data_IF_895225252494
#
_entry.id   IF_895225252494
#
_cell.length_a   1.000
_cell.length_b   1.000
_cell.length_c   1.000
_cell.angle_alpha   90.00
_cell.angle_beta   90.00
_cell.angle_gamma   90.00
#
_symmetry.space_group_name_H-M   'P 1'
#
loop_
_entity.id
_entity.type
_entity.pdbx_description
1 polymer ?
#
# COMPACT_ATOMS: atom_id res chain seq x y z
N UNK A 1 29.30 -24.99 26.13
CA UNK A 1 27.54 -24.82 25.85
C UNK A 1 27.49 -24.32 24.31
N UNK A 2 26.93 -25.66 23.37
CA UNK A 2 26.53 -25.45 22.55
C UNK A 2 25.31 -24.84 22.92
N UNK A 3 25.27 -23.67 21.86
CA UNK A 3 24.22 -22.70 21.07
C UNK A 3 23.51 -23.56 20.55
N UNK A 4 22.00 -24.82 20.73
CA UNK A 4 21.01 -24.78 19.92
C UNK A 4 20.64 -23.78 19.00
N UNK A 5 21.03 -24.56 17.99
CA UNK A 5 20.02 -23.45 16.73
C UNK A 5 19.10 -23.53 16.56
N UNK A 6 17.91 -22.58 17.26
CA UNK A 6 16.88 -22.25 16.95
C UNK A 6 16.64 -22.88 15.66
N UNK A 7 16.09 -24.12 15.70
CA UNK A 7 15.25 -24.37 13.81
C UNK A 7 14.59 -23.04 13.60
N UNK A 8 14.76 -22.59 12.45
CA UNK A 8 13.95 -21.46 11.88
C UNK A 8 12.57 -21.74 11.62
N UNK A 9 11.88 -20.87 12.24
CA UNK A 9 10.29 -20.98 11.73
C UNK A 9 10.19 -20.90 10.38
N UNK A 10 9.21 -21.63 9.83
CA UNK A 10 8.60 -21.57 8.70
C UNK A 10 7.04 -21.31 8.86
N UNK A 11 6.70 -20.23 8.33
CA UNK A 11 5.29 -19.70 7.96
C UNK A 11 5.26 -19.78 6.40
N UNK A 12 4.36 -20.06 5.48
CA UNK A 12 3.90 -19.97 4.34
C UNK A 12 2.66 -18.35 4.08
N UNK A 13 3.29 -18.03 3.16
CA UNK A 13 2.05 -16.66 2.59
C UNK A 13 1.61 -17.48 1.12
N UNK A 14 -0.02 -17.74 1.07
CA UNK A 14 -1.02 -18.66 0.08
C UNK A 14 -1.54 -17.18 -0.67
N UNK A 15 -0.79 -17.34 -1.55
CA UNK A 15 -1.28 -16.07 -2.89
C UNK A 15 -2.04 -17.13 -3.92
N UNK A 16 -3.59 -15.98 -3.98
CA UNK A 16 -4.35 -16.36 -5.36
C UNK A 16 -3.73 -16.25 -6.51
N UNK A 17 -4.70 -15.77 -7.39
CA UNK A 17 -4.36 -15.45 -8.89
C UNK A 17 -3.70 -13.66 -8.69
N UNK A 18 -2.70 -13.11 -9.43
CA UNK A 18 -2.21 -12.46 -9.56
C UNK A 18 -1.77 -11.82 -11.07
N UNK A 19 -1.73 -10.45 -11.62
CA UNK A 19 -1.16 -9.99 -12.83
C UNK A 19 0.12 -10.22 -12.99
N UNK A 20 0.87 -10.90 -13.80
CA UNK A 20 1.89 -11.15 -14.04
C UNK A 20 3.08 -10.26 -14.20
N UNK A 21 2.83 -8.71 -14.24
CA UNK A 21 3.35 -7.53 -14.55
C UNK A 21 3.74 -6.53 -13.27
N UNK A 22 2.89 -7.00 -12.49
CA UNK A 22 2.53 -5.74 -11.30
C UNK A 22 1.51 -6.43 -10.49
N UNK A 23 2.15 -7.06 -9.47
CA UNK A 23 1.73 -8.03 -8.33
C UNK A 23 1.52 -7.53 -6.83
N UNK A 24 0.93 -6.78 -6.84
CA UNK A 24 1.17 -5.60 -5.40
C UNK A 24 1.45 -6.55 -3.95
N UNK A 25 0.32 -7.51 -4.02
CA UNK A 25 -0.03 -8.63 -2.93
C UNK A 25 1.48 -9.67 -2.72
N UNK A 26 2.27 -9.86 -4.31
CA UNK A 26 2.93 -10.92 -4.03
C UNK A 26 4.49 -9.74 -3.43
N UNK A 27 4.82 -8.27 -4.23
CA UNK A 27 5.63 -7.28 -3.75
C UNK A 27 5.62 -7.18 -1.56
N UNK A 28 4.19 -7.40 -1.53
CA UNK A 28 4.02 -6.98 -0.16
C UNK A 28 4.28 -8.51 0.85
N UNK A 29 4.04 -9.72 0.15
CA UNK A 29 4.56 -10.92 0.42
C UNK A 29 6.12 -10.85 0.92
N UNK A 30 7.03 -10.38 -0.35
CA UNK A 30 8.39 -10.30 -0.12
C UNK A 30 9.19 -9.72 0.57
N UNK A 31 8.48 -8.25 0.98
CA UNK A 31 8.79 -7.02 1.74
C UNK A 31 9.00 -7.57 3.04
N UNK A 32 7.66 -8.87 3.40
CA UNK A 32 6.90 -8.75 4.76
C UNK A 32 8.50 -10.16 4.76
N UNK A 33 8.62 -11.25 4.41
CA UNK A 33 9.56 -12.21 3.95
C UNK A 33 10.66 -12.00 4.61
N UNK A 34 11.39 -10.97 3.90
CA UNK A 34 12.39 -10.19 4.60
C UNK A 34 12.37 -9.87 5.41
N UNK A 35 11.71 -8.77 6.41
CA UNK A 35 11.64 -8.69 7.30
C UNK A 35 11.45 -9.70 8.64
N UNK A 36 10.49 -10.82 8.19
CA UNK A 36 10.28 -12.02 9.02
C UNK A 36 11.44 -13.03 9.04
N UNK A 37 12.42 -12.96 7.97
CA UNK A 37 13.56 -13.65 8.19
C UNK A 37 14.71 -12.63 9.39
N UNK A 38 14.34 -10.98 9.45
CA UNK A 38 15.24 -10.94 10.59
C UNK A 38 14.77 -11.05 11.81
N UNK A 39 13.59 -11.40 11.93
CA UNK A 39 13.25 -12.13 12.98
C UNK A 39 12.93 -13.47 13.38
N UNK A 40 14.12 -14.41 12.39
CA UNK A 40 14.19 -15.66 12.61
C UNK A 40 12.71 -16.46 12.07
N UNK A 41 12.27 -16.12 11.32
CA UNK A 41 11.03 -16.77 10.52
C UNK A 41 11.18 -16.72 9.24
N UNK A 42 10.96 -17.93 8.46
CA UNK A 42 10.97 -18.07 7.10
C UNK A 42 9.51 -18.00 6.72
N UNK A 43 9.61 -17.64 5.43
CA UNK A 43 8.00 -17.24 4.69
C UNK A 43 8.66 -17.78 3.75
N UNK A 44 7.67 -18.94 3.20
CA UNK A 44 7.75 -19.21 1.98
C UNK A 44 6.79 -18.75 0.80
N UNK A 45 6.85 -18.35 -0.31
CA UNK A 45 5.34 -17.76 -1.33
C UNK A 45 5.22 -19.18 -1.90
N UNK A 46 3.96 -19.41 -1.91
CA UNK A 46 3.14 -20.74 -2.53
C UNK A 46 2.11 -19.86 -3.15
N UNK A 47 1.71 -20.15 -4.51
CA UNK A 47 0.74 -19.67 -4.81
C UNK A 47 -0.36 -20.74 -6.15
N UNK A 48 -1.67 -20.31 -5.77
CA UNK A 48 -2.40 -21.53 -6.06
C UNK A 48 -2.92 -21.10 -7.24
N UNK A 49 -2.57 -21.78 -8.37
CA UNK A 49 -2.77 -21.29 -9.69
C UNK A 49 -3.98 -21.86 -10.50
N UNK A 50 -4.79 -21.61 -9.47
CA UNK A 50 -6.62 -21.71 -10.17
C UNK A 50 -6.80 -21.27 -11.36
N UNK A 51 -6.49 -20.01 -11.50
CA UNK A 51 -7.05 -19.25 -12.85
C UNK A 51 -6.35 -19.86 -14.11
N UNK A 52 -4.94 -20.68 -14.01
CA UNK A 52 -4.33 -21.33 -15.47
C UNK A 52 -4.77 -22.92 -14.93
N UNK A 53 -4.28 -23.37 -13.95
CA UNK A 53 -5.06 -24.94 -13.96
C UNK A 53 -6.77 -25.03 -13.73
N UNK A 54 -7.15 -24.16 -13.56
CA UNK A 54 -8.76 -25.09 -13.20
C UNK A 54 -8.60 -25.23 -11.61
N UNK A 55 -9.45 -24.84 -10.67
CA UNK A 55 -9.58 -25.51 -9.29
C UNK A 55 -9.41 -26.97 -9.04
N UNK A 56 -10.01 -27.37 -9.34
CA UNK A 56 -9.71 -29.22 -9.73
C UNK A 56 -8.71 -29.15 -9.31
N UNK A 57 -7.17 -29.28 -10.26
CA UNK A 57 -5.84 -29.56 -10.38
C UNK A 57 -5.52 -28.45 -9.22
N UNK A 58 -5.63 -27.29 -9.08
CA UNK A 58 -5.28 -26.45 -8.10
C UNK A 58 -5.15 -26.91 -6.51
N UNK A 59 -6.13 -27.09 -6.50
CA UNK A 59 -6.74 -27.92 -4.91
C UNK A 59 -5.74 -29.63 -4.47
N UNK A 60 -6.06 -30.20 -5.91
CA UNK A 60 -4.91 -31.66 -5.81
C UNK A 60 -3.36 -31.15 -5.50
N UNK A 61 -3.05 -30.06 -6.10
CA UNK A 61 -1.97 -29.62 -5.98
C UNK A 61 -1.37 -29.40 -4.49
N UNK A 62 -2.12 -27.92 -4.04
CA UNK A 62 -2.18 -27.77 -3.21
C UNK A 62 -2.94 -28.71 -1.78
N UNK A 63 -3.42 -29.87 -2.09
CA UNK A 63 -3.17 -30.74 -0.81
C UNK A 63 -2.17 -31.77 -1.00
N UNK A 64 -1.48 -31.76 -1.77
CA UNK A 64 0.06 -32.78 -1.81
C UNK A 64 0.88 -31.71 -1.06
N UNK A 65 1.06 -30.38 -1.47
CA UNK A 65 2.11 -29.53 -0.54
C UNK A 65 1.65 -29.20 0.80
N UNK A 66 0.45 -29.34 1.41
CA UNK A 66 -0.38 -28.70 2.41
C UNK A 66 0.36 -30.06 3.24
N UNK A 67 0.28 -31.18 3.00
CA UNK A 67 0.96 -32.34 4.03
C UNK A 67 2.33 -32.02 4.85
N UNK A 68 3.17 -30.59 4.08
CA UNK A 68 4.44 -30.55 4.27
C UNK A 68 4.20 -29.61 5.55
N UNK A 69 3.00 -28.66 5.32
CA UNK A 69 2.92 -27.69 6.65
C UNK A 69 1.74 -28.00 7.60
N UNK A 70 2.31 -29.41 8.42
CA UNK A 70 1.55 -29.45 9.66
C UNK A 70 2.01 -28.73 11.02
N UNK A 71 1.61 -28.06 11.13
CA UNK A 71 2.29 -27.15 12.33
C UNK A 71 2.21 -25.73 12.22
N UNK A 72 2.47 -25.43 11.06
CA UNK A 72 3.06 -23.93 10.47
C UNK A 72 1.92 -22.66 10.27
N UNK A 73 2.34 -22.18 10.44
CA UNK A 73 1.68 -20.85 10.15
C UNK A 73 1.13 -20.56 8.49
N UNK A 74 -0.01 -20.91 8.11
CA UNK A 74 -0.31 -20.10 6.81
C UNK A 74 -1.18 -18.69 6.35
N UNK A 75 -0.58 -18.22 5.95
CA UNK A 75 -0.90 -17.10 5.87
C UNK A 75 -1.51 -16.44 4.64
N UNK A 76 -2.62 -16.94 4.14
CA UNK A 76 -3.62 -16.63 2.91
C UNK A 76 -3.56 -15.20 3.08
N UNK A 77 -3.61 -14.75 1.53
CA UNK A 77 -3.61 -13.45 1.31
C UNK A 77 -4.84 -13.28 -0.02
N UNK A 78 -5.76 -12.16 0.69
CA UNK A 78 -7.15 -12.21 0.63
C UNK A 78 -7.34 -11.28 0.33
N UNK A 79 -7.76 -11.14 -1.40
CA UNK A 79 -8.62 -9.90 -2.04
C UNK A 79 -9.35 -10.63 -3.44
N UNK A 80 -10.91 -10.21 -3.08
CA UNK A 80 -11.44 -11.08 -3.95
C UNK A 80 -11.42 -11.27 -5.44
N UNK A 81 -10.43 -10.41 -6.29
CA UNK A 81 -10.29 -10.65 -7.45
C UNK A 81 -9.20 -11.86 -7.15
N UNK A 82 -8.13 -12.16 -6.38
CA UNK A 82 -7.17 -13.09 -6.31
C UNK A 82 -7.90 -14.49 -6.31
N UNK A 83 -9.08 -14.57 -5.96
CA UNK A 83 -9.70 -15.72 -5.33
C UNK A 83 -11.03 -15.92 -6.63
N UNK A 84 -11.23 -14.91 -7.37
CA UNK A 84 -12.25 -15.37 -8.32
C UNK A 84 -12.22 -13.92 -9.41
N UNK A 85 -12.13 -14.33 -10.59
CA UNK A 85 -12.02 -13.64 -11.85
C UNK A 85 -13.27 -12.70 -11.99
N UNK A 86 -14.60 -13.10 -11.31
CA UNK A 86 -16.30 -12.28 -11.80
C UNK A 86 -16.30 -11.33 -10.16
N UNK A 87 -15.25 -12.35 -9.35
CA UNK A 87 -15.33 -11.31 -7.44
C UNK A 87 -16.22 -12.18 -6.83
N UNK A 88 -16.86 -13.59 -6.93
CA UNK A 88 -17.70 -14.45 -6.28
C UNK A 88 -16.14 -15.14 -5.58
N UNK A 89 -15.52 -15.06 -4.23
CA UNK A 89 -14.44 -16.19 -4.01
C UNK A 89 -14.49 -17.35 -3.60
N UNK A 90 -15.49 -18.01 -3.75
CA UNK A 90 -16.13 -19.45 -3.08
C UNK A 90 -15.06 -20.62 -3.01
N UNK A 91 -14.12 -20.35 -3.89
CA UNK A 91 -12.86 -21.24 -4.09
C UNK A 91 -11.72 -20.95 -3.04
N UNK A 92 -11.57 -20.04 -2.13
CA UNK A 92 -11.35 -19.87 -1.14
C UNK A 92 -11.75 -20.37 0.01
N UNK A 93 -12.50 -20.69 0.15
CA UNK A 93 -12.91 -21.80 0.80
C UNK A 93 -12.36 -23.11 1.08
N UNK A 94 -12.68 -23.50 -0.41
CA UNK A 94 -12.08 -25.15 -0.70
C UNK A 94 -10.32 -25.47 -0.13
N UNK A 95 -9.62 -23.77 -0.32
CA UNK A 95 -8.40 -23.34 -0.17
C UNK A 95 -7.89 -23.91 1.37
N UNK A 96 -9.06 -23.16 2.29
CA UNK A 96 -8.90 -23.05 3.44
C UNK A 96 -9.22 -24.55 4.06
N UNK A 97 -10.12 -25.24 3.24
CA UNK A 97 -10.65 -26.66 3.95
C UNK A 97 -9.51 -27.67 3.80
N UNK A 98 -8.50 -27.28 2.74
CA UNK A 98 -7.68 -28.37 2.23
C UNK A 98 -5.84 -27.76 3.57
N UNK A 99 -5.78 -26.73 3.36
CA UNK A 99 -4.59 -26.11 4.43
C UNK A 99 -5.11 -26.39 6.11
N UNK A 100 -6.42 -26.73 6.41
CA UNK A 100 -6.89 -27.25 7.62
C UNK A 100 -6.63 -28.89 7.56
N UNK A 101 -7.31 -29.50 6.67
CA UNK A 101 -7.32 -30.99 6.96
C UNK A 101 -5.72 -31.59 6.47
N UNK A 102 -4.75 -30.51 5.92
CA UNK A 102 -3.25 -30.68 6.07
C UNK A 102 -2.32 -30.78 7.17
N UNK A 103 -3.64 -30.44 8.35
CA UNK A 103 -2.99 -29.91 9.67
C UNK A 103 -2.19 -28.16 9.71
N UNK A 104 -2.23 -27.90 9.22
CA UNK A 104 -1.54 -26.15 8.70
C UNK A 104 -2.36 -24.97 9.61
N UNK A 105 -1.81 -24.36 10.33
CA UNK A 105 -2.56 -22.94 11.38
C UNK A 105 -3.02 -22.05 10.26
N UNK A 106 -4.43 -21.58 10.24
CA UNK A 106 -4.89 -20.87 9.01
C UNK A 106 -4.89 -19.56 9.83
N UNK A 107 -3.88 -18.69 9.10
CA UNK A 107 -4.48 -17.05 9.25
C UNK A 107 -4.49 -16.62 8.10
N UNK A 108 -5.38 -14.81 8.16
CA UNK A 108 -6.06 -14.48 6.43
C UNK A 108 -5.91 -13.16 6.99
N UNK A 109 -4.55 -12.64 5.60
CA UNK A 109 -4.83 -11.14 5.64
C UNK A 109 -5.66 -10.38 4.48
N UNK A 110 -6.39 -9.68 5.12
CA UNK A 110 -7.22 -9.37 4.16
C UNK A 110 -6.74 -7.74 3.86
N UNK A 111 -6.51 -7.70 2.40
CA UNK A 111 -5.90 -6.37 1.69
C UNK A 111 -7.47 -5.41 1.48
N UNK A 112 -8.42 -6.19 1.21
CA UNK A 112 -9.60 -5.57 1.07
C UNK A 112 -11.10 -6.04 1.68
N UNK A 113 -11.38 -5.77 2.89
CA UNK A 113 -11.81 -6.20 4.09
C UNK A 113 -13.16 -5.76 3.61
N UNK A 114 -13.24 -5.08 2.90
CA UNK A 114 -14.93 -4.74 2.60
C UNK A 114 -15.00 -4.23 1.06
N UNK A 115 -16.06 -4.43 0.68
CA UNK A 115 -16.47 -3.98 -0.82
C UNK A 115 -16.54 -2.55 -0.97
N UNK A 116 -16.08 -2.00 -2.40
CA UNK A 116 -16.16 -0.28 -2.91
C UNK A 116 -17.56 -0.58 -2.94
N UNK A 117 -18.17 1.06 -2.52
CA UNK A 117 -19.61 1.36 -2.96
C UNK A 117 -19.87 0.94 -3.99
N UNK A 118 -21.02 0.33 -4.37
CA UNK A 118 -21.64 -0.33 -5.19
C UNK A 118 -22.65 0.75 -6.14
N UNK A 119 -22.34 0.53 -7.71
CA UNK A 119 -22.74 1.69 -8.74
C UNK A 119 -24.05 0.70 -9.13
N UNK A 120 -24.38 -0.61 -8.58
CA UNK A 120 -25.61 -0.80 -9.35
C UNK A 120 -26.32 -2.05 -8.78
N UNK A 121 -27.64 -2.60 -9.17
CA UNK A 121 -27.80 -3.84 -8.78
C UNK A 121 -26.97 -4.95 -8.74
N UNK A 122 -26.31 -5.53 -9.67
CA UNK A 122 -25.62 -6.18 -9.68
C UNK A 122 -23.68 -6.39 -8.56
N UNK A 123 -23.57 -4.78 -8.30
CA UNK A 123 -22.73 -5.05 -7.98
C UNK A 123 -22.66 -4.78 -5.93
N UNK A 124 -24.40 -4.44 -5.77
CA UNK A 124 -24.85 -4.55 -4.53
C UNK A 124 -24.89 -6.14 -4.36
N UNK A 125 -25.29 -6.97 -4.77
CA UNK A 125 -25.64 -8.91 -5.13
C UNK A 125 -23.76 -9.39 -4.88
N UNK A 126 -22.87 -8.73 -5.42
CA UNK A 126 -21.33 -9.01 -5.56
C UNK A 126 -20.60 -8.63 -4.43
N UNK A 127 -21.12 -7.27 -3.98
CA UNK A 127 -20.50 -6.91 -2.34
C UNK A 127 -21.08 -7.33 -0.94
N UNK A 128 -21.97 -8.13 -1.13
CA UNK A 128 -23.02 -8.65 -0.05
C UNK A 128 -22.46 -10.16 -0.24
N UNK A 129 -22.24 -10.52 -1.28
CA UNK A 129 -21.41 -11.85 -1.48
C UNK A 129 -20.10 -12.21 -0.81
N UNK A 130 -19.37 -11.48 -1.33
CA UNK A 130 -18.11 -10.86 -0.86
C UNK A 130 -18.04 -10.19 0.84
N UNK A 131 -18.56 -9.92 1.49
CA UNK A 131 -18.75 -9.52 2.63
C UNK A 131 -19.20 -11.14 3.82
N UNK A 132 -20.46 -11.86 2.79
CA UNK A 132 -20.47 -12.90 3.45
C UNK A 132 -19.91 -14.34 3.64
N UNK A 133 -18.70 -14.29 2.22
CA UNK A 133 -17.81 -14.98 2.33
C UNK A 133 -16.13 -14.05 3.24
N UNK A 134 -15.92 -13.04 3.56
CA UNK A 134 -15.02 -12.50 4.13
C UNK A 134 -15.34 -13.13 6.02
N UNK A 135 -16.64 -12.85 5.76
CA UNK A 135 -17.30 -13.03 7.30
C UNK A 135 -17.46 -14.71 7.99
N UNK A 136 -17.53 -15.44 6.92
CA UNK A 136 -16.97 -16.54 7.05
C UNK A 136 -15.67 -17.21 7.00
N UNK A 137 -14.63 -16.55 6.32
CA UNK A 137 -13.27 -16.32 6.56
C UNK A 137 -12.75 -16.62 8.02
N UNK A 138 -13.15 -15.09 8.56
CA UNK A 138 -13.32 -14.91 9.72
C UNK A 138 -13.86 -16.03 10.53
N UNK A 139 -15.14 -16.55 10.65
CA UNK A 139 -15.14 -17.39 11.54
C UNK A 139 -14.39 -18.49 11.84
N UNK A 140 -14.15 -19.31 10.53
CA UNK A 140 -12.92 -20.72 10.14
C UNK A 140 -11.65 -20.84 10.08
N UNK A 141 -11.07 -19.62 11.08
CA UNK A 141 -9.51 -19.14 10.59
C UNK A 141 -9.24 -18.91 12.07
N UNK A 142 -7.92 -19.32 12.46
CA UNK A 142 -6.94 -19.09 14.27
C UNK A 142 -7.39 -17.30 14.10
N UNK A 143 -6.19 -16.67 13.28
CA UNK A 143 -6.04 -15.49 13.69
C UNK A 143 -6.24 -14.63 11.72
N UNK A 144 -6.79 -13.14 12.29
CA UNK A 144 -7.33 -12.50 11.05
C UNK A 144 -5.99 -11.46 10.96
N UNK A 145 -5.84 -10.78 9.89
CA UNK A 145 -4.94 -10.17 10.19
C UNK A 145 -5.75 -8.43 9.04
N UNK A 146 -5.96 -7.23 9.56
CA UNK A 146 -6.54 -6.44 8.68
C UNK A 146 -5.94 -5.44 8.58
N UNK A 147 -5.48 -4.85 6.54
CA UNK A 147 -4.50 -3.73 6.69
C UNK A 147 -5.43 -2.59 6.52
N UNK A 148 -6.77 -2.55 7.51
CA UNK A 148 -7.40 -1.46 7.65
C UNK A 148 -7.75 -1.64 8.97
N UNK A 149 -7.62 -0.47 9.50
CA UNK A 149 -8.10 -0.29 11.47
C UNK A 149 -9.79 -0.94 11.55
N UNK A 150 -9.90 -2.00 12.37
CA UNK A 150 -10.82 -2.21 12.93
C UNK A 150 -11.72 -1.77 13.18
N UNK A 151 -11.89 -0.27 13.86
CA UNK A 151 -13.36 0.14 13.66
C UNK A 151 -13.66 0.79 12.57
N UNK A 152 -13.26 0.46 11.42
CA UNK A 152 -14.49 0.82 10.05
C UNK A 152 -14.70 -0.77 9.59
N UNK A 153 -14.59 -1.39 10.61
CA UNK A 153 -15.57 -2.80 9.87
C UNK A 153 -16.65 -3.02 10.59
N UNK A 154 -17.70 -2.61 10.15
CA UNK A 154 -18.66 -2.27 10.75
C UNK A 154 -19.43 -3.87 11.81
N UNK A 155 -19.08 -5.36 10.87
CA UNK A 155 -19.66 -6.59 10.72
C UNK A 155 -18.38 -7.18 11.93
N UNK A 156 -17.27 -6.50 12.37
CA UNK A 156 -16.51 -7.22 12.91
C UNK A 156 -16.80 -7.46 14.45
N UNK A 157 -16.34 -8.40 14.89
CA UNK A 157 -16.19 -8.50 16.48
C UNK A 157 -15.04 -7.79 17.03
N UNK A 158 -15.30 -7.43 18.36
CA UNK A 158 -14.19 -6.82 19.01
C UNK A 158 -13.44 -7.96 19.86
N UNK A 159 -12.73 -9.04 19.30
CA UNK A 159 -11.89 -9.80 19.74
C UNK A 159 -10.40 -10.07 19.46
N UNK A 160 -9.36 -8.90 20.13
CA UNK A 160 -8.09 -8.79 20.26
C UNK A 160 -6.87 -10.17 20.34
N UNK A 161 -7.88 -11.28 20.11
CA UNK A 161 -6.54 -12.63 20.39
C UNK A 161 -7.24 -13.30 18.59
N UNK A 162 -8.34 -12.49 18.27
CA UNK A 162 -8.47 -13.28 16.32
C UNK A 162 -8.48 -12.26 15.39
N UNK A 163 -8.69 -11.24 15.53
CA UNK A 163 -8.50 -9.97 14.75
C UNK A 163 -7.25 -8.80 15.10
N UNK A 164 -6.62 -8.36 14.08
CA UNK A 164 -5.24 -7.69 14.72
C UNK A 164 -5.45 -6.88 13.02
N UNK A 165 -5.20 -5.41 13.29
CA UNK A 165 -5.19 -4.37 12.49
C UNK A 165 -3.20 -4.15 12.62
N UNK A 166 -2.59 -4.33 11.32
CA UNK A 166 -1.31 -4.39 10.75
C UNK A 166 -1.40 -3.01 9.75
N UNK A 167 -0.30 -2.43 9.96
CA UNK A 167 -0.86 -1.53 8.58
C UNK A 167 0.13 -2.39 7.54
N UNK A 168 0.54 -1.47 6.64
CA UNK A 168 0.91 -1.90 5.08
C UNK A 168 2.35 -1.02 5.33
N UNK A 169 3.57 -2.07 4.86
CA UNK A 169 5.13 -1.26 4.50
C UNK A 169 5.19 -0.47 3.15
N UNK A 170 6.13 0.26 3.15
CA UNK A 170 5.72 0.58 1.79
C UNK A 170 7.36 -0.54 0.88
N UNK A 171 6.40 -0.80 -0.14
CA UNK A 171 7.40 -1.43 -1.24
C UNK A 171 8.73 -0.36 -2.08
N UNK A 172 8.66 0.27 -1.67
CA UNK A 172 9.51 1.47 -2.26
C UNK A 172 10.78 1.54 -0.76
N UNK A 173 12.54 1.27 -1.08
CA UNK A 173 13.05 1.18 0.23
C UNK A 173 13.28 2.59 0.56
N UNK A 174 13.51 2.94 1.87
CA UNK A 174 13.87 3.55 2.32
C UNK A 174 14.82 4.31 2.68
N UNK A 175 14.85 5.60 1.87
CA UNK A 175 16.18 6.54 2.09
C UNK A 175 15.87 7.72 2.89
N UNK A 176 16.85 8.25 3.64
CA UNK A 176 16.73 9.13 3.85
C UNK A 176 16.50 10.67 2.73
N UNK A 177 15.89 11.70 3.35
CA UNK A 177 15.83 12.77 2.48
C UNK A 177 17.24 13.62 2.68
N UNK A 178 17.95 13.98 1.20
CA UNK A 178 19.16 14.26 0.87
C UNK A 178 19.30 15.81 1.52
N UNK A 179 20.33 16.32 2.10
CA UNK A 179 20.50 17.36 3.08
C UNK A 179 21.43 18.34 1.85
N UNK A 180 19.80 18.88 1.26
CA UNK A 180 20.50 20.12 0.33
C UNK A 180 20.73 20.96 0.73
N UNK A 181 22.52 21.42 0.70
CA UNK A 181 23.17 22.37 1.33
C UNK A 181 22.71 23.60 -0.15
N UNK A 182 22.92 24.77 0.42
CA UNK A 182 22.82 25.60 -0.46
C UNK A 182 24.27 25.46 -1.48
N UNK A 183 24.42 25.31 -2.56
CA UNK A 183 25.38 25.24 -3.58
C UNK A 183 25.27 27.10 -4.16
N UNK A 184 26.47 27.77 -3.56
CA UNK A 184 26.71 29.21 -4.33
C UNK A 184 26.06 30.05 -4.29
N UNK A 185 24.95 30.67 -3.18
CA UNK A 185 23.92 31.52 -3.53
C UNK A 185 22.40 31.91 -4.22
N UNK A 186 23.01 30.74 -5.22
CA UNK A 186 21.53 30.52 -5.88
C UNK A 186 20.64 29.29 -5.48
N UNK A 187 19.08 29.65 -5.10
CA UNK A 187 18.41 28.76 -4.60
C UNK A 187 17.85 27.65 -5.56
N UNK A 188 18.36 26.76 -5.12
CA UNK A 188 17.97 25.29 -5.98
C UNK A 188 16.40 25.39 -6.29
N UNK A 189 16.19 25.44 -7.69
CA UNK A 189 14.56 24.37 -8.11
C UNK A 189 14.40 23.61 -7.31
N UNK A 190 13.09 23.69 -6.82
CA UNK A 190 11.92 22.79 -5.96
C UNK A 190 11.86 21.69 -7.14
N UNK A 191 11.97 20.42 -6.17
CA UNK A 191 10.97 19.41 -7.09
C UNK A 191 10.08 18.99 -6.30
N UNK A 192 8.69 18.96 -7.06
CA UNK A 192 7.55 18.44 -7.05
C UNK A 192 6.97 17.23 -7.34
N UNK A 193 7.13 15.82 -6.36
CA UNK A 193 7.08 14.92 -7.39
C UNK A 193 5.58 14.46 -7.63
N UNK A 194 4.89 14.20 -8.75
CA UNK A 194 3.52 12.92 -9.08
C UNK A 194 4.10 11.60 -8.73
N UNK A 195 3.58 11.21 -8.38
CA UNK A 195 3.99 9.64 -8.22
C UNK A 195 2.50 8.31 -9.13
N UNK A 196 2.57 7.68 -10.09
CA UNK A 196 1.81 7.36 -10.29
C UNK A 196 0.52 8.29 -10.86
N UNK A 197 -0.30 7.54 -11.87
CA UNK A 197 -1.14 8.36 -12.66
C UNK A 197 -2.25 7.11 -13.08
N UNK A 198 -3.68 7.49 -13.09
CA UNK A 198 -4.67 6.54 -13.28
C UNK A 198 -4.55 6.55 -14.52
N UNK A 199 -4.81 5.76 -15.54
CA UNK A 199 -5.83 5.54 -16.71
C UNK A 199 -6.73 6.38 -17.09
N UNK A 200 -7.02 6.39 -18.02
CA UNK A 200 -8.68 7.07 -18.41
C UNK A 200 -9.50 6.17 -18.22
N UNK A 201 -10.59 6.78 -17.58
CA UNK A 201 -11.37 7.76 -17.87
C UNK A 201 -10.51 9.18 -16.78
N UNK A 202 -10.09 8.58 -15.82
CA UNK A 202 -9.56 9.37 -14.36
C UNK A 202 -8.29 10.20 -14.86
N UNK A 203 -7.60 10.01 -15.64
CA UNK A 203 -6.74 10.93 -15.93
C UNK A 203 -6.86 11.98 -16.23
N UNK A 204 -7.59 12.76 -16.80
CA UNK A 204 -7.83 13.84 -17.12
C UNK A 204 -8.27 14.81 -16.28
N UNK A 205 -8.89 14.10 -15.33
CA UNK A 205 -9.68 14.82 -13.84
C UNK A 205 -8.25 15.09 -13.01
N UNK A 206 -7.35 13.81 -13.22
CA UNK A 206 -6.08 14.00 -12.11
C UNK A 206 -5.18 15.32 -12.90
N UNK A 207 -5.22 15.37 -13.72
CA UNK A 207 -3.96 16.30 -14.78
C UNK A 207 -4.25 17.70 -14.56
N UNK A 208 -6.22 17.69 -14.81
CA UNK A 208 -6.18 19.20 -14.69
C UNK A 208 -6.22 19.65 -12.87
N UNK A 209 -6.38 18.87 -12.18
CA UNK A 209 -5.95 19.48 -10.52
C UNK A 209 -4.75 19.15 -10.17
N UNK A 210 -3.75 18.55 -11.01
CA UNK A 210 -2.48 19.14 -11.06
C UNK A 210 -2.32 20.73 -11.64
N UNK A 211 -2.48 20.79 -12.83
CA UNK A 211 -2.59 21.70 -13.66
C UNK A 211 -2.96 22.92 -12.22
N UNK A 212 -4.37 22.77 -11.95
CA UNK A 212 -4.62 23.67 -11.16
C UNK A 212 -4.04 24.23 -9.78
N UNK A 213 -3.61 22.88 -9.31
CA UNK A 213 -2.76 23.41 -8.22
C UNK A 213 -1.42 23.98 -8.59
N UNK A 214 -0.50 23.48 -10.04
CA UNK A 214 0.40 24.19 -10.09
C UNK A 214 0.52 25.71 -10.56
N UNK A 215 -0.69 25.85 -11.15
CA UNK A 215 -1.21 27.67 -11.20
C UNK A 215 -1.40 27.96 -10.32
N UNK A 216 -2.13 27.76 -8.54
CA UNK A 216 -2.13 28.12 -8.04
C UNK A 216 -0.87 28.48 -7.39
N UNK A 217 -0.26 27.47 -6.71
CA UNK A 217 1.36 27.42 -6.07
C UNK A 217 1.99 28.81 -7.12
N UNK A 218 2.21 29.06 -7.99
CA UNK A 218 2.54 29.33 -8.64
C UNK A 218 2.53 31.51 -8.52
N UNK A 219 1.02 31.16 -8.70
CA UNK A 219 0.57 32.31 -8.46
C UNK A 219 0.80 32.84 -6.93
N UNK A 220 1.13 32.22 -6.11
CA UNK A 220 1.26 32.50 -4.78
C UNK A 220 2.99 32.44 -4.41
N UNK A 221 3.67 32.67 -5.49
CA UNK A 221 4.88 32.92 -5.72
C UNK A 221 5.86 31.69 -5.65
N UNK A 222 5.33 30.84 -5.03
CA UNK A 222 6.23 29.34 -5.20
C UNK A 222 7.19 29.08 -6.37
N UNK A 223 7.68 28.42 -6.97
CA UNK A 223 8.67 27.87 -8.55
C UNK A 223 9.11 26.66 -7.74
N UNK A 224 8.72 25.82 -8.92
CA UNK A 224 9.76 24.35 -9.00
C UNK A 224 9.14 23.64 -10.14
N UNK A 225 9.98 22.79 -10.06
CA UNK A 225 9.36 22.20 -11.25
C UNK A 225 8.59 20.67 -11.15
N UNK A 226 8.13 19.91 -11.69
CA UNK A 226 7.26 18.69 -11.82
C UNK A 226 8.19 17.41 -11.79
N UNK A 227 7.85 16.44 -11.30
CA UNK A 227 8.72 15.18 -12.15
C UNK A 227 7.64 14.29 -11.76
N UNK A 228 6.64 13.73 -12.77
CA UNK A 228 6.42 12.39 -13.33
C UNK A 228 7.15 10.71 -13.16
N UNK A 229 6.59 9.85 -12.23
CA UNK A 229 7.12 9.01 -12.23
C UNK A 229 6.35 7.91 -11.59
N UNK A 230 6.61 6.80 -12.23
CA UNK A 230 5.61 5.22 -11.92
C UNK A 230 4.89 5.12 -12.92
N UNK A 231 3.94 3.84 -12.34
CA UNK A 231 2.87 3.60 -13.00
C UNK A 231 1.86 4.50 -13.92
N UNK A 232 1.09 4.40 -15.04
CA UNK A 232 0.51 5.48 -15.68
C UNK A 232 1.38 6.74 -16.24
N UNK A 233 2.16 6.79 -16.17
CA UNK A 233 3.20 8.14 -16.31
C UNK A 233 3.37 8.23 -17.43
N UNK A 234 3.96 7.08 -18.06
CA UNK A 234 4.67 6.75 -19.80
C UNK A 234 3.43 7.00 -20.85
N UNK A 235 2.48 6.53 -20.42
CA UNK A 235 1.40 6.30 -21.63
C UNK A 235 0.64 7.66 -21.36
N UNK A 236 0.48 8.14 -20.03
CA UNK A 236 0.10 9.77 -20.02
C UNK A 236 0.85 10.73 -20.65
N UNK A 237 1.88 10.52 -21.10
CA UNK A 237 3.45 11.51 -21.42
C UNK A 237 2.58 12.98 -22.59
N UNK A 238 1.65 12.22 -23.65
CA UNK A 238 1.29 13.15 -24.69
C UNK A 238 0.06 14.33 -23.87
N UNK A 239 -1.05 13.70 -22.99
CA UNK A 239 -1.87 13.89 -22.55
C UNK A 239 -1.42 15.39 -21.37
N UNK A 240 -0.18 14.84 -20.38
CA UNK A 240 0.69 15.55 -19.73
C UNK A 240 1.20 16.95 -20.35
N UNK A 241 1.72 16.72 -21.43
CA UNK A 241 2.04 17.54 -22.74
C UNK A 241 1.03 18.58 -23.20
N UNK A 242 -0.15 18.36 -23.40
CA UNK A 242 -1.25 18.77 -23.60
C UNK A 242 -1.86 19.78 -22.86
N UNK A 243 -1.52 19.30 -21.59
CA UNK A 243 -2.61 19.68 -20.28
C UNK A 243 -1.56 21.00 -20.04
N UNK A 244 -0.41 21.12 -19.89
CA UNK A 244 0.79 22.05 -19.44
C UNK A 244 0.80 23.24 -20.79
N UNK A 245 0.84 22.62 -21.93
CA UNK A 245 1.31 23.64 -22.99
C UNK A 245 1.01 25.00 -22.98
N UNK A 246 -0.17 25.45 -22.27
CA UNK A 246 0.45 27.20 -22.27
C UNK A 246 0.34 27.58 -20.79
N UNK A 247 1.47 26.72 -20.16
CA UNK A 247 2.20 27.10 -19.22
C UNK A 247 3.48 27.03 -18.41
N UNK A 248 4.02 27.48 -18.21
CA UNK A 248 5.45 27.65 -18.61
C UNK A 248 5.97 26.74 -16.88
N UNK A 249 6.35 25.57 -16.95
CA UNK A 249 6.68 24.65 -15.79
C UNK A 249 7.77 23.84 -16.54
N UNK A 250 8.60 23.37 -16.02
CA UNK A 250 9.78 22.55 -15.92
C UNK A 250 8.99 21.42 -15.65
N UNK A 251 9.04 20.35 -16.40
CA UNK A 251 8.34 19.24 -16.48
C UNK A 251 9.20 17.49 -17.06
N UNK A 252 9.39 17.46 -16.26
CA UNK A 252 10.75 16.05 -16.29
C UNK A 252 8.79 14.76 -16.43
N UNK A 253 9.12 13.72 -17.30
CA UNK A 253 8.44 12.49 -17.05
C UNK A 253 9.36 11.68 -17.15
N UNK A 254 9.84 10.35 -16.18
CA UNK A 254 10.97 9.19 -16.29
C UNK A 254 9.94 7.66 -16.52
N UNK A 255 8.73 7.42 -16.23
CA UNK A 255 8.09 6.58 -16.71
C UNK A 255 8.10 5.68 -15.51
N UNK A 256 7.94 4.37 -16.06
CA UNK A 256 8.17 3.74 -14.91
C UNK A 256 9.56 3.30 -15.10
N UNK A 257 9.83 3.32 -13.33
CA UNK A 257 11.24 3.33 -12.47
C UNK A 257 11.17 1.65 -11.78
N UNK A 258 12.52 1.59 -11.24
CA UNK A 258 12.36 0.41 -10.16
C UNK A 258 12.42 0.92 -9.10
N UNK A 259 12.49 0.02 -7.66
CA UNK A 259 12.22 0.96 -6.44
C UNK A 259 13.54 1.82 -5.92
N UNK A 260 14.87 1.10 -6.38
CA UNK A 260 15.67 2.35 -5.62
C UNK A 260 15.97 3.41 -6.72
N UNK A 261 15.40 3.39 -7.85
CA UNK A 261 15.58 4.50 -8.41
C UNK A 261 14.11 5.80 -8.36
N UNK A 262 13.14 4.83 -8.23
CA UNK A 262 12.40 5.94 -7.13
C UNK A 262 12.54 6.11 -6.15
N UNK A 263 12.62 5.85 -4.94
CA UNK A 263 13.70 6.20 -3.30
C UNK A 263 14.21 7.06 -3.82
N UNK A 264 15.64 7.16 -4.55
CA UNK A 264 16.26 7.83 -5.16
C UNK A 264 15.50 9.45 -5.73
N UNK A 265 14.86 9.39 -6.30
CA UNK A 265 14.01 10.67 -6.73
C UNK A 265 13.41 10.91 -5.63
N UNK A 266 12.47 10.57 -4.32
CA UNK A 266 11.59 10.63 -3.36
C UNK A 266 12.73 11.68 -2.51
N UNK A 267 13.81 10.75 -2.15
CA UNK A 267 14.44 11.52 -1.05
C UNK A 267 15.32 12.86 -1.48
N UNK A 268 15.16 12.90 -3.15
CA UNK A 268 15.50 14.33 -3.84
C UNK A 268 14.48 15.30 -4.04
N UNK A 269 13.15 15.17 -3.88
CA UNK A 269 12.33 15.78 -4.15
C UNK A 269 11.81 16.59 -2.41
N UNK A 270 11.18 17.69 -2.78
CA UNK A 270 10.72 18.78 -1.94
C UNK A 270 9.36 18.69 -1.23
N UNK A 271 8.60 18.00 -2.48
CA UNK A 271 7.56 17.80 -1.90
C UNK A 271 6.49 16.17 -3.21
N UNK A 272 5.37 15.51 -2.68
CA UNK A 272 4.77 14.98 -3.43
C UNK A 272 3.29 15.53 -3.70
N UNK A 273 2.90 15.42 -4.53
CA UNK A 273 1.27 15.85 -4.85
C UNK A 273 0.58 14.87 -5.15
N UNK A 274 -0.06 14.31 -4.41
CA UNK A 274 -0.73 12.93 -3.97
C UNK A 274 -2.50 12.93 -4.96
N UNK A 275 -2.45 13.05 -5.74
CA UNK A 275 -3.85 13.72 -6.58
C UNK A 275 -4.81 12.20 -6.88
N UNK A 276 -4.04 10.99 -7.14
CA UNK A 276 -4.67 9.75 -7.76
C UNK A 276 -5.77 9.25 -5.99
N UNK A 277 -6.92 10.09 -6.17
CA UNK A 277 -7.79 9.77 -5.20
C UNK A 277 -7.66 10.07 -3.88
N UNK A 278 -8.40 9.62 -2.72
CA UNK A 278 -8.10 10.09 -1.41
C UNK A 278 -6.61 9.19 -0.99
N UNK A 279 -6.39 10.17 -0.19
CA UNK A 279 -5.08 9.31 0.77
C UNK A 279 -5.68 8.40 2.00
N UNK A 280 -5.52 7.53 2.33
CA UNK A 280 -6.16 6.24 2.76
C UNK A 280 -4.92 5.30 3.77
N UNK A 281 -5.12 4.52 4.39
CA UNK A 281 -3.55 3.40 4.84
C UNK A 281 -3.41 2.46 3.95
N UNK A 282 -4.10 2.45 3.21
CA UNK A 282 -3.78 1.27 2.28
C UNK A 282 -3.32 1.74 0.63
N UNK A 283 -2.98 3.24 0.74
CA UNK A 283 -2.36 3.76 -0.72
C UNK A 283 -0.93 3.94 -0.40
N UNK A 284 -0.92 3.12 -1.21
CA UNK A 284 0.11 2.66 -1.20
C UNK A 284 2.01 3.80 -1.64
N UNK A 285 1.13 4.86 -2.48
CA UNK A 285 2.31 5.82 -3.00
C UNK A 285 1.95 6.52 -1.84
N UNK A 286 1.06 7.02 -0.50
CA UNK A 286 1.30 7.88 0.07
C UNK A 286 2.42 7.18 1.29
N UNK A 287 2.29 5.89 1.67
CA UNK A 287 3.42 5.16 2.27
C UNK A 287 4.67 5.02 1.75
N UNK A 288 4.87 5.51 0.35
CA UNK A 288 6.65 5.24 -0.05
C UNK A 288 6.74 6.34 -0.03
N UNK A 289 5.59 7.89 0.38
CA UNK A 289 6.32 8.93 0.00
C UNK A 289 6.84 9.37 1.71
N UNK A 290 6.07 8.79 3.02
CA UNK A 290 6.00 8.94 4.02
C UNK A 290 7.22 8.26 4.20
N UNK A 291 7.47 6.71 3.84
CA UNK A 291 9.04 5.91 3.91
C UNK A 291 10.42 6.55 3.71
N UNK A 292 9.98 7.54 2.93
CA UNK A 292 11.12 8.65 2.44
C UNK A 292 11.25 10.02 3.50
N UNK A 293 10.85 9.88 4.13
CA UNK A 293 10.34 11.60 4.98
C UNK A 293 9.81 12.71 3.58
N UNK A 294 9.18 12.38 2.85
CA UNK A 294 8.56 13.29 1.97
C UNK A 294 7.01 13.92 2.43
N UNK A 295 7.47 15.56 2.18
CA UNK A 295 5.68 15.81 2.74
C UNK A 295 4.86 15.80 1.25
N UNK A 296 3.82 15.86 2.43
CA UNK A 296 2.89 15.22 1.10
C UNK A 296 2.07 16.05 1.33
N UNK A 297 0.87 16.29 0.16
CA UNK A 297 -0.52 17.08 -0.43
C UNK A 297 -0.84 16.43 -0.77
N UNK A 298 -2.15 15.93 -0.55
CA UNK A 298 -3.35 15.27 -1.49
C UNK A 298 -4.55 15.49 -0.70
N UNK A 299 -5.55 14.57 -1.60
CA UNK A 299 -6.69 14.80 -0.64
C UNK A 299 -6.96 13.66 0.02
N UNK A 300 -8.06 14.62 1.24
CA UNK A 300 -8.24 13.96 2.50
C UNK A 300 -9.51 12.55 2.22
N UNK A 301 -8.89 11.66 2.74
CA UNK A 301 -9.09 10.89 3.08
C UNK A 301 -9.56 10.29 4.46
N UNK A 302 -10.55 9.63 5.36
CA UNK A 302 -10.40 8.83 6.62
C UNK A 302 -8.79 8.52 7.27
N UNK A 303 -8.29 9.77 7.93
CA UNK A 303 -7.27 9.32 8.49
C UNK A 303 -7.26 9.35 10.34
N UNK A 304 -8.22 9.79 10.51
CA UNK A 304 -8.58 10.01 11.75
C UNK A 304 -8.42 8.90 12.80
N UNK A 305 -7.62 8.63 13.68
CA UNK A 305 -8.13 7.44 14.36
C UNK A 305 -6.85 6.12 14.01
N UNK A 306 -6.06 6.71 13.10
CA UNK A 306 -5.15 5.72 12.21
C UNK A 306 -3.72 6.41 12.18
N UNK A 307 -2.92 5.61 11.89
CA UNK A 307 -1.68 5.71 11.74
C UNK A 307 -1.15 6.90 10.72
N UNK A 308 -2.18 7.33 9.75
CA UNK A 308 -1.57 8.40 8.83
C UNK A 308 -1.55 9.98 9.74
N UNK A 309 -2.64 9.48 10.95
CA UNK A 309 -2.45 10.95 11.83
C UNK A 309 -1.05 11.50 12.10
N UNK A 310 -0.10 10.26 12.66
CA UNK A 310 1.27 10.93 12.86
C UNK A 310 2.07 11.25 12.02
N UNK A 311 1.70 11.08 10.60
CA UNK A 311 2.60 11.46 9.34
C UNK A 311 2.15 13.36 8.89
N UNK A 312 3.64 13.22 8.38
CA UNK A 312 3.31 14.32 7.61
C UNK A 312 2.74 14.71 6.36
N UNK A 313 1.84 14.62 6.70
CA UNK A 313 0.42 14.73 5.28
C UNK A 313 -0.37 16.09 5.38
N UNK A 314 -0.62 17.22 4.24
CA UNK A 314 -1.52 18.31 4.24
C UNK A 314 -2.48 17.79 3.46
N UNK A 315 -4.14 17.57 3.92
CA UNK A 315 -4.66 16.94 3.58
C UNK A 315 -5.94 18.05 2.91
N UNK A 316 -6.60 18.11 1.91
CA UNK A 316 -7.14 19.06 1.18
C UNK A 316 -8.53 18.09 1.08
N UNK A 317 -9.56 19.01 0.62
CA UNK A 317 -10.52 18.48 0.07
C UNK A 317 -10.69 17.67 -1.60
N UNK A 318 -11.92 16.93 -1.28
CA UNK A 318 -11.38 15.84 -2.44
C UNK A 318 -11.47 16.65 -3.49
N UNK A 319 -10.78 16.45 -5.11
CA UNK A 319 -11.06 17.13 -6.33
C UNK A 319 -10.65 18.61 -5.99
N UNK A 320 -10.37 19.18 -5.21
CA UNK A 320 -10.13 20.85 -5.16
C UNK A 320 -8.67 21.06 -5.32
N UNK A 321 -7.96 21.28 -6.63
CA UNK A 321 -6.46 21.53 -7.14
C UNK A 321 -6.42 22.86 -6.41
N UNK A 322 -6.79 23.81 -6.12
CA UNK A 322 -6.43 24.81 -5.76
C UNK A 322 -6.25 24.91 -4.57
N UNK A 323 -7.05 24.48 -3.71
CA UNK A 323 -6.60 23.80 -2.41
C UNK A 323 -5.17 23.36 -2.36
N UNK A 324 -5.01 22.34 -2.75
CA UNK A 324 -3.61 21.38 -2.97
C UNK A 324 -2.86 22.46 -3.45
N UNK A 325 -3.34 23.41 -4.67
CA UNK A 325 -1.94 24.71 -4.69
C UNK A 325 -1.63 25.62 -3.89
N UNK A 326 -2.59 25.98 -2.98
CA UNK A 326 -2.37 26.88 -1.97
C UNK A 326 -1.70 26.09 -1.00
N UNK A 327 -1.79 24.93 -0.49
CA UNK A 327 -1.23 23.88 0.24
C UNK A 327 0.19 23.66 0.24
N UNK A 328 0.79 23.01 -1.31
CA UNK A 328 1.95 23.11 -2.03
C UNK A 328 2.99 24.23 -1.87
N UNK A 329 1.93 25.60 -1.97
CA UNK A 329 3.20 26.79 -2.12
C UNK A 329 3.58 27.12 -0.77
N UNK A 330 2.70 27.04 0.32
CA UNK A 330 3.08 27.17 2.28
C UNK A 330 4.05 26.04 2.25
N UNK A 331 4.24 24.82 1.68
CA UNK A 331 5.30 24.00 1.80
C UNK A 331 6.04 24.19 1.36
N UNK A 332 6.22 24.29 0.20
CA UNK A 332 7.52 24.88 -0.12
C UNK A 332 8.12 26.04 0.10
N UNK A 333 7.26 27.01 0.68
CA UNK A 333 7.82 28.75 1.10
C UNK A 333 8.01 28.62 2.72
N UNK A 334 7.47 27.91 3.26
CA UNK A 334 7.73 27.49 5.07
C UNK A 334 8.95 26.19 5.35
N UNK A 335 10.15 26.60 5.34
CA UNK A 335 10.94 25.74 5.79
C UNK A 335 10.87 25.24 6.83
N UNK A 336 10.03 25.76 8.15
CA UNK A 336 9.72 25.31 9.63
C UNK A 336 8.46 24.04 9.40
N UNK A 337 7.63 24.33 8.21
CA UNK A 337 6.86 23.60 7.86
C UNK A 337 7.06 22.30 7.07
N UNK A 338 8.03 22.66 6.27
CA UNK A 338 8.61 21.20 5.68
C UNK A 338 9.32 20.84 6.35
N UNK A 339 10.29 21.34 7.22
CA UNK A 339 11.21 20.09 8.15
C UNK A 339 9.82 19.44 9.25
N UNK A 340 9.31 19.77 9.63
CA UNK A 340 8.15 19.43 10.74
C UNK A 340 7.52 18.23 10.10
N UNK A 341 6.92 18.25 8.54
CA UNK A 341 6.35 17.49 7.99
C UNK A 341 6.81 16.01 7.36
N UNK A 342 8.65 16.68 7.07
CA UNK A 342 9.21 15.28 7.07
C UNK A 342 9.77 14.81 8.29
N UNK A 343 9.87 15.88 9.80
CA UNK A 343 10.24 14.68 10.44
C UNK A 343 8.92 13.88 10.83
N UNK A 344 7.75 14.31 11.20
CA UNK A 344 6.41 13.84 10.92
C UNK A 344 6.25 12.52 10.73
N UNK A 345 6.63 12.43 9.15
CA UNK A 345 6.76 11.27 8.07
C UNK A 345 7.60 10.05 8.64
N UNK A 346 9.05 10.41 9.08
CA UNK A 346 10.35 9.62 9.19
C UNK A 346 9.92 9.10 10.57
N UNK A 347 8.71 9.85 11.81
CA UNK A 347 8.50 9.22 12.77
C UNK A 347 7.28 8.01 12.83
N UNK A 348 6.85 8.56 12.21
CA UNK A 348 5.31 7.59 11.55
C UNK A 348 5.88 6.65 10.74
N UNK A 349 6.82 6.91 10.00
CA UNK A 349 7.62 5.44 9.67
C UNK A 349 8.17 4.33 10.23
N UNK A 350 9.14 5.38 11.19
CA UNK A 350 9.49 4.27 12.49
C UNK A 350 8.67 3.20 13.42
N UNK A 351 7.24 4.42 13.77
CA UNK A 351 6.47 3.53 14.41
C UNK A 351 5.07 2.94 13.76
N UNK A 352 5.04 2.70 12.91
CA UNK A 352 4.07 2.38 12.19
C UNK A 352 4.66 1.52 11.09
N UNK A 353 5.18 2.50 9.74
CA UNK A 353 5.19 1.83 8.62
C UNK A 353 6.30 0.82 7.98
N UNK A 354 7.12 1.13 9.04
CA UNK A 354 8.70 -0.16 9.02
C UNK A 354 8.48 -1.27 9.10
N UNK A 355 8.79 -2.21 8.03
CA UNK A 355 8.73 -3.40 7.88
C UNK A 355 8.82 -4.00 9.04
N UNK A 356 9.87 -3.68 10.10
CA UNK A 356 10.41 -3.77 11.34
C UNK A 356 9.23 -4.41 12.29
N UNK A 357 8.66 -2.69 12.39
CA UNK A 357 7.60 -2.94 12.81
C UNK A 357 6.21 -4.29 12.87
N UNK A 358 5.91 -4.42 11.35
CA UNK A 358 4.87 -4.79 10.85
C UNK A 358 5.13 -6.42 10.88
N UNK A 359 6.46 -7.14 11.18
CA UNK A 359 7.20 -8.10 10.79
C UNK A 359 7.17 -8.64 12.44
N UNK A 360 7.78 -7.65 13.88
CA UNK A 360 7.36 -7.87 14.99
C UNK A 360 5.97 -7.97 15.18
N UNK A 361 4.76 -7.26 14.83
CA UNK A 361 3.21 -7.05 15.26
C UNK A 361 3.11 -8.82 14.55
N UNK A 362 3.22 -9.00 13.68
CA UNK A 362 2.65 -10.34 12.62
C UNK A 362 3.22 -11.21 14.02
N UNK A 363 4.61 -11.72 14.06
CA UNK A 363 4.85 -12.68 15.44
C UNK A 363 4.21 -12.34 16.46
N UNK A 364 4.54 -11.33 16.51
CA UNK A 364 3.72 -11.31 18.63
C UNK A 364 2.07 -11.71 18.25
N UNK A 365 1.57 -11.35 16.96
CA UNK A 365 -0.17 -11.73 17.06
C UNK A 365 -0.33 -13.25 16.67
N UNK A 366 0.49 -13.93 16.15
CA UNK A 366 0.58 -15.28 15.66
C UNK A 366 0.79 -16.30 16.71
N UNK A 367 1.80 -15.90 16.85
CA UNK A 367 2.82 -16.28 18.18
C UNK A 367 2.32 -16.10 19.73
N UNK A 368 0.99 -15.25 20.02
CA UNK A 368 0.53 -14.61 21.28
C UNK A 368 -0.46 -16.29 21.72
N UNK A 369 -0.23 -16.98 22.79
CA UNK A 369 -0.63 -18.14 23.25
C UNK A 369 -2.17 -17.86 23.06
N UNK A 370 -2.67 -18.94 22.41
CA UNK A 370 -4.44 -18.83 22.80
C UNK A 370 -4.27 -19.45 24.19
N UNK A 371 -5.12 -18.63 25.12
CA UNK A 371 -5.39 -18.63 25.97
C UNK A 371 -6.38 -18.97 26.32
#
# INVERSE_FOLDING_TARGET
MQRESASARTWVALLGHGEETADGVQDYCEQLARALAAKGVELTLVRVDWAKKGWWFALQELRRESKTWQGRWILLQFTALAWSRRGFPLGVLAVLAVVRYGGGRCAVVFHEPYAPEANGGFDRVRFAFQEWIIRRIYKTVAKNIFLETLSRIRWLPRDPLKARFIPIGSNIPQRRPIVKHQYNGNERQKTVVVFCLTGLPYLREELKDIVDATQTAFADGARFRLLFVGRGTSEAKEEIARFFRDFSVDISNFGLQDAERISDIFASSDAMLCVRGRVYLRRGSAIAGIACGLPIIGYAGESKGTPLEDAGLVLVPYRDGKAAGAALSRVLQDQGLHRELQEKNLLAQQKHFSWNVIASAFVNFLESAQL
#
